data_IF_495719945748
#
_entry.id   IF_495719945748
#
_cell.length_a   1.000
_cell.length_b   1.000
_cell.length_c   1.000
_cell.angle_alpha   90.00
_cell.angle_beta   90.00
_cell.angle_gamma   90.00
#
_symmetry.space_group_name_H-M   'P 1'
#
loop_
_entity.id
_entity.type
_entity.pdbx_description
1 polymer ?
#
# COMPACT_ATOMS: atom_id res chain seq x y z
N UNK A 1 4.81 -6.72 -0.45
CA UNK A 1 4.71 -8.73 -0.56
C UNK A 1 5.88 -8.64 0.49
N UNK A 2 5.80 -9.49 2.06
CA UNK A 2 6.64 -9.64 2.89
C UNK A 2 7.05 -11.38 2.30
N UNK A 3 8.19 -12.02 2.68
CA UNK A 3 8.66 -13.10 2.00
C UNK A 3 8.96 -13.80 3.05
N UNK A 4 8.58 -14.26 4.02
CA UNK A 4 9.14 -15.48 5.24
C UNK A 4 9.04 -16.75 4.87
N UNK A 5 10.50 -17.26 5.20
CA UNK A 5 11.15 -18.84 5.09
C UNK A 5 10.21 -19.33 6.61
N UNK A 6 9.21 -20.46 6.47
CA UNK A 6 8.94 -21.15 8.08
C UNK A 6 9.23 -22.47 8.22
N UNK A 7 9.46 -23.43 8.99
CA UNK A 7 9.30 -24.43 9.29
C UNK A 7 8.26 -24.80 10.06
N UNK A 8 8.26 -25.93 10.11
CA UNK A 8 6.45 -26.44 11.09
C UNK A 8 6.97 -27.34 11.65
N UNK A 9 7.21 -27.93 12.98
CA UNK A 9 7.86 -28.59 13.44
C UNK A 9 6.72 -29.18 15.12
N UNK A 10 5.64 -28.48 14.76
CA UNK A 10 4.59 -28.32 15.81
C UNK A 10 4.75 -27.03 16.81
N UNK A 11 5.62 -26.46 16.34
CA UNK A 11 5.71 -24.87 16.04
C UNK A 11 5.81 -24.34 15.16
N UNK A 12 5.27 -22.90 14.50
CA UNK A 12 5.67 -22.20 13.50
C UNK A 12 7.07 -21.44 13.60
N UNK A 13 8.30 -22.03 12.74
CA UNK A 13 9.54 -21.61 13.12
C UNK A 13 10.12 -20.44 11.92
N UNK A 14 10.17 -19.16 12.07
CA UNK A 14 10.76 -18.36 11.66
C UNK A 14 12.05 -18.43 10.96
N UNK A 15 12.15 -18.48 9.75
CA UNK A 15 13.80 -19.12 9.24
C UNK A 15 14.84 -17.55 8.75
N UNK A 16 14.91 -16.39 9.44
CA UNK A 16 14.72 -15.26 9.34
C UNK A 16 16.62 -14.42 10.17
N UNK A 17 17.57 -15.50 10.06
CA UNK A 17 18.62 -15.30 10.35
C UNK A 17 19.95 -16.30 9.42
N UNK A 18 20.01 -15.08 8.52
CA UNK A 18 21.35 -15.88 7.12
C UNK A 18 22.28 -16.40 7.86
N UNK A 19 23.09 -15.87 9.33
CA UNK A 19 24.29 -16.23 9.89
C UNK A 19 24.05 -17.81 10.92
N UNK A 20 22.38 -18.24 11.09
CA UNK A 20 22.71 -19.15 12.01
C UNK A 20 21.95 -20.20 10.66
N UNK A 21 22.86 -21.96 11.74
CA UNK A 21 22.75 -22.80 10.73
C UNK A 21 21.35 -23.45 10.45
N UNK A 22 20.99 -24.11 9.47
CA UNK A 22 20.04 -24.45 9.83
C UNK A 22 19.44 -25.83 11.21
N UNK A 23 20.27 -26.20 11.26
CA UNK A 23 20.82 -27.33 12.55
C UNK A 23 20.24 -26.61 13.59
N UNK A 24 20.45 -26.01 13.95
CA UNK A 24 19.87 -25.04 15.34
C UNK A 24 18.08 -24.21 15.64
N UNK A 25 17.48 -24.85 14.35
CA UNK A 25 16.11 -24.80 13.99
C UNK A 25 15.76 -25.99 13.91
N UNK A 26 16.49 -27.22 14.29
CA UNK A 26 16.15 -28.45 14.22
C UNK A 26 15.65 -28.95 12.81
N UNK A 27 16.07 -28.02 11.85
CA UNK A 27 15.63 -28.97 10.45
C UNK A 27 16.92 -30.02 10.30
N UNK A 28 16.16 -31.61 10.25
CA UNK A 28 16.78 -32.81 9.47
C UNK A 28 16.62 -32.59 7.87
N UNK A 29 17.07 -33.83 7.56
CA UNK A 29 16.69 -34.31 6.33
C UNK A 29 15.93 -34.89 5.99
N UNK A 30 14.62 -34.34 4.78
CA UNK A 30 13.64 -35.05 4.82
C UNK A 30 12.36 -33.71 5.61
N UNK A 31 13.09 -32.61 5.89
CA UNK A 31 11.95 -31.13 6.38
C UNK A 31 11.76 -30.64 5.23
N UNK A 32 10.47 -30.31 5.84
CA UNK A 32 9.53 -29.40 4.80
C UNK A 32 9.59 -28.01 5.46
N UNK A 33 9.91 -27.57 4.55
CA UNK A 33 10.11 -25.46 4.54
C UNK A 33 8.76 -25.44 3.50
N UNK A 34 8.32 -24.33 4.15
CA UNK A 34 6.70 -23.73 3.87
C UNK A 34 7.45 -22.08 3.56
N UNK A 35 7.09 -21.33 2.39
CA UNK A 35 7.46 -20.02 1.91
C UNK A 35 5.71 -19.25 2.40
N UNK A 36 6.01 -18.58 3.38
CA UNK A 36 5.14 -18.03 3.81
C UNK A 36 5.02 -16.38 3.47
N UNK A 37 3.25 -16.24 2.37
CA UNK A 37 3.99 -15.38 1.71
C UNK A 37 2.81 -14.46 2.30
N UNK A 38 2.98 -13.29 3.00
CA UNK A 38 2.08 -12.12 3.43
C UNK A 38 1.58 -11.15 2.68
N UNK A 39 0.46 -10.71 1.81
CA UNK A 39 -0.04 -9.49 1.65
C UNK A 39 -0.21 -8.44 2.57
N UNK A 40 0.28 -7.35 2.31
CA UNK A 40 0.37 -5.87 2.76
C UNK A 40 -1.49 -5.78 3.65
N UNK A 41 -1.33 -5.63 4.97
CA UNK A 41 -3.04 -5.42 5.21
C UNK A 41 -2.89 -3.75 4.14
N UNK A 42 -4.58 -3.74 4.06
CA UNK A 42 -5.01 -2.72 3.29
C UNK A 42 -5.37 -1.93 4.36
N UNK A 43 -6.17 -0.58 4.10
CA UNK A 43 -7.10 0.06 4.18
C UNK A 43 -8.04 1.06 3.38
N UNK A 44 -9.07 0.94 4.29
CA UNK A 44 -10.17 1.93 3.06
C UNK A 44 -9.53 3.30 3.28
N UNK A 45 -9.81 3.86 2.56
CA UNK A 45 -9.97 5.33 1.93
C UNK A 45 -11.40 6.01 0.71
N UNK A 46 -11.43 7.67 1.11
CA UNK A 46 -12.15 8.15 0.27
C UNK A 46 -11.49 8.59 -0.82
N UNK A 47 -11.92 9.19 -1.72
CA UNK A 47 -11.46 10.39 -2.77
C UNK A 47 -13.27 11.00 -2.79
N UNK A 48 -13.03 12.45 -2.21
CA UNK A 48 -14.06 12.60 -3.09
C UNK A 48 -14.08 14.04 -4.18
N UNK A 49 -14.09 13.66 -5.10
CA UNK A 49 -14.38 14.57 -6.78
C UNK A 49 -15.08 16.13 -6.36
N UNK A 50 -14.38 16.75 -7.40
CA UNK A 50 -14.91 17.88 -7.83
C UNK A 50 -16.61 18.25 -7.78
N UNK A 51 -17.40 17.25 -8.06
CA UNK A 51 -18.94 16.83 -8.31
C UNK A 51 -19.67 16.65 -6.63
N UNK A 52 -18.42 16.35 -5.84
CA UNK A 52 -19.10 15.87 -4.25
C UNK A 52 -19.11 14.09 -4.06
N UNK A 53 -19.13 13.90 -4.99
CA UNK A 53 -19.42 12.31 -5.41
C UNK A 53 -18.03 11.62 -4.42
N UNK A 54 -18.01 10.44 -3.61
CA UNK A 54 -17.52 10.03 -3.17
C UNK A 54 -16.52 8.74 -3.72
N UNK A 55 -15.85 8.11 -3.68
CA UNK A 55 -15.79 6.98 -4.32
C UNK A 55 -14.34 6.43 -3.07
N UNK A 56 -14.75 4.81 -3.10
CA UNK A 56 -14.18 4.08 -2.19
C UNK A 56 -12.34 3.48 -2.95
N UNK A 57 -11.51 3.47 -1.90
CA UNK A 57 -9.99 2.81 -2.61
C UNK A 57 -9.69 2.45 -1.25
N UNK A 58 -9.45 0.84 -1.84
CA UNK A 58 -8.55 0.23 -1.20
C UNK A 58 -7.03 0.39 -0.86
N UNK A 59 -6.29 1.13 -0.33
CA UNK A 59 -4.55 1.83 -0.33
C UNK A 59 -4.19 0.75 0.50
N UNK A 60 -2.53 0.60 0.56
CA UNK A 60 -1.55 -0.06 1.19
C UNK A 60 -0.84 1.31 1.81
N UNK A 61 -0.43 0.71 3.40
CA UNK A 61 0.53 2.15 4.06
C UNK A 61 1.25 2.29 3.26
N UNK A 62 1.88 1.73 2.52
CA UNK A 62 2.96 2.10 2.05
C UNK A 62 2.60 2.33 -0.12
N UNK A 63 1.78 2.35 -0.05
CA UNK A 63 1.34 2.77 -1.69
C UNK A 63 1.54 4.40 -1.67
N UNK A 64 2.48 4.57 -2.77
CA UNK A 64 2.85 5.71 -3.49
C UNK A 64 1.90 7.28 -3.90
N UNK A 65 1.77 8.27 -3.64
CA UNK A 65 1.42 9.12 -3.94
C UNK A 65 0.60 8.85 -5.64
N UNK A 66 1.84 8.81 -6.47
CA UNK A 66 2.15 8.52 -8.13
C UNK A 66 0.77 7.14 -8.25
N UNK A 67 1.44 6.10 -7.90
CA UNK A 67 0.46 4.83 -8.08
C UNK A 67 -0.78 5.29 -7.75
N UNK A 68 -1.49 5.84 -6.82
CA UNK A 68 -2.73 6.33 -6.21
C UNK A 68 -3.30 7.23 -7.19
N UNK A 69 -2.82 8.33 -7.81
CA UNK A 69 -3.29 9.46 -8.74
C UNK A 69 -3.05 8.48 -10.16
N UNK A 70 -2.91 7.75 -10.46
CA UNK A 70 -2.59 6.76 -11.72
C UNK A 70 -4.34 5.95 -11.84
N UNK A 71 -4.21 5.39 -10.06
CA UNK A 71 -5.57 4.63 -10.19
C UNK A 71 -7.01 5.86 -10.30
N UNK A 72 -6.34 6.88 -9.90
CA UNK A 72 -7.60 8.33 -9.53
C UNK A 72 -7.88 8.23 -11.25
N UNK A 73 -6.68 8.74 -11.91
CA UNK A 73 -6.67 9.38 -13.19
C UNK A 73 -7.57 8.60 -14.19
N UNK A 74 -7.03 7.02 -14.32
CA UNK A 74 -8.11 5.70 -14.95
C UNK A 74 -9.56 5.51 -14.68
N UNK A 75 -9.94 5.44 -13.55
CA UNK A 75 -11.19 6.08 -12.65
C UNK A 75 -11.84 6.94 -13.34
N UNK A 76 -11.27 8.29 -13.08
CA UNK A 76 -12.34 9.52 -12.90
C UNK A 76 -11.90 10.32 -14.66
N UNK A 77 -11.13 9.69 -15.55
CA UNK A 77 -10.91 9.61 -16.61
C UNK A 77 -10.12 11.07 -17.26
N UNK A 78 -9.30 11.45 -16.25
CA UNK A 78 -8.65 13.12 -15.88
C UNK A 78 -7.37 13.14 -16.41
N UNK A 79 -6.57 14.11 -16.82
CA UNK A 79 -5.16 13.45 -16.97
C UNK A 79 -4.27 13.92 -16.35
N UNK A 80 -3.21 13.54 -15.67
CA UNK A 80 -2.58 13.36 -15.10
C UNK A 80 -1.88 14.69 -14.26
N UNK A 81 -1.93 16.11 -15.33
CA UNK A 81 -1.36 17.24 -15.20
C UNK A 81 -2.67 18.23 -15.04
N UNK A 82 -3.51 17.57 -14.87
CA UNK A 82 -5.16 18.38 -14.09
C UNK A 82 -5.09 18.05 -13.03
N UNK A 83 -4.85 16.67 -12.28
CA UNK A 83 -5.43 15.92 -11.31
C UNK A 83 -4.63 16.31 -10.33
N UNK A 84 -5.47 16.93 -9.36
CA UNK A 84 -4.45 17.38 -7.87
C UNK A 84 -5.41 16.49 -6.91
N UNK A 85 -4.74 16.04 -5.74
CA UNK A 85 -5.04 15.23 -4.59
C UNK A 85 -4.44 16.36 -3.13
N UNK A 86 -5.65 16.39 -2.40
CA UNK A 86 -5.73 17.36 -1.40
C UNK A 86 -6.08 16.22 -0.10
N UNK A 87 -5.02 16.20 0.86
CA UNK A 87 -5.52 15.71 2.22
C UNK A 87 -4.97 16.65 3.27
N UNK A 88 -6.14 16.76 4.14
CA UNK A 88 -5.50 18.26 5.32
C UNK A 88 -5.26 19.17 4.97
N UNK A 89 -5.50 19.75 3.84
CA UNK A 89 -5.07 20.97 3.00
C UNK A 89 -3.41 20.96 2.59
N UNK A 90 -3.18 19.84 2.24
CA UNK A 90 -1.78 19.88 1.66
C UNK A 90 -2.13 18.89 0.43
N UNK A 91 -1.18 19.69 -0.48
CA UNK A 91 -1.54 19.26 -1.61
C UNK A 91 -0.41 17.68 -1.75
N UNK A 92 -0.48 16.31 -2.61
CA UNK A 92 -0.25 15.44 -2.63
C UNK A 92 0.66 15.46 -3.94
N UNK A 93 1.84 15.56 -3.72
CA UNK A 93 3.25 15.32 -4.91
C UNK A 93 3.55 14.12 -5.43
N UNK A 94 4.10 13.92 -4.18
CA UNK A 94 5.17 12.39 -4.24
C UNK A 94 5.35 12.09 -2.72
N UNK A 95 6.23 11.04 -2.71
CA UNK A 95 5.88 10.05 -1.88
C UNK A 95 4.81 9.14 -1.12
N UNK A 96 4.92 8.86 -0.19
CA UNK A 96 3.91 7.66 0.55
C UNK A 96 2.59 8.22 0.71
N UNK A 97 1.30 7.47 0.76
CA UNK A 97 0.06 7.90 1.42
C UNK A 97 0.34 8.45 2.79
N UNK A 98 0.64 7.64 3.45
CA UNK A 98 1.41 8.13 5.20
C UNK A 98 2.22 9.17 5.29
N UNK A 99 2.52 9.45 4.06
CA UNK A 99 3.51 10.96 4.60
C UNK A 99 2.78 12.56 4.44
N UNK A 100 1.44 12.17 3.63
CA UNK A 100 0.10 12.73 3.78
C UNK A 100 -0.58 12.58 5.39
N UNK A 101 -0.18 12.38 6.06
CA UNK A 101 -1.62 11.52 7.55
C UNK A 101 -2.41 10.84 6.57
N UNK A 102 -2.25 10.10 5.40
CA UNK A 102 -3.56 9.28 4.91
C UNK A 102 -3.85 7.96 6.01
N UNK A 103 -4.69 8.08 6.62
CA UNK A 103 -5.28 6.35 7.47
C UNK A 103 -6.09 6.18 7.00
N UNK A 104 -6.63 4.73 7.79
CA UNK A 104 -8.17 4.18 7.35
C UNK A 104 -9.33 5.36 7.58
N UNK A 105 -10.34 5.11 6.94
CA UNK A 105 -11.02 6.20 6.53
C UNK A 105 -11.19 7.30 6.48
N UNK A 106 -9.87 7.99 5.93
CA UNK A 106 -8.80 9.46 5.59
C UNK A 106 -9.83 9.98 3.95
N UNK A 107 -10.48 10.84 4.05
CA UNK A 107 -10.88 11.41 2.77
C UNK A 107 -10.16 12.42 2.38
N UNK A 108 -9.31 12.04 0.65
CA UNK A 108 -8.73 12.23 0.32
C UNK A 108 -9.82 13.30 -0.90
N UNK A 109 -9.25 14.64 -1.51
CA UNK A 109 -10.52 15.47 -2.05
C UNK A 109 -9.39 15.57 -3.34
N UNK A 110 -10.23 15.39 -4.61
CA UNK A 110 -9.81 15.74 -5.89
C UNK A 110 -10.32 16.73 -6.58
N UNK A 111 -9.26 17.67 -7.02
CA UNK A 111 -9.51 18.82 -7.91
C UNK A 111 -8.55 18.98 -8.98
N UNK A 112 -9.62 19.93 -9.96
CA UNK A 112 -9.11 20.02 -11.16
C UNK A 112 -8.10 20.92 -11.31
N UNK A 113 -7.12 21.26 -12.18
CA UNK A 113 -5.74 22.55 -12.28
C UNK A 113 -6.73 23.20 -13.55
N UNK A 114 -6.95 24.51 -13.32
CA UNK A 114 -7.50 25.60 -14.59
C UNK A 114 -6.31 25.53 -15.36
N UNK A 115 -6.90 25.61 -16.63
CA UNK A 115 -5.82 25.62 -17.52
C UNK A 115 -6.07 27.47 -17.74
N UNK A 116 -5.05 28.21 -17.78
CA UNK A 116 -4.68 29.43 -18.48
C UNK A 116 -4.97 29.29 -20.00
N UNK A 117 -6.20 30.11 -20.51
CA UNK A 117 -6.03 30.24 -22.06
C UNK A 117 -5.43 31.07 -22.56
#
# INVERSE_FOLDING_TARGET
IGTTLVFNNGQSTHLNDDSRALSSYNLLSGSRVSLLVTEPATIQVFLKNEKGTNSTYEVTPEETVENFRKRVQEREGVPANQLRLIHEGKEMQAGKLADYNVRELSTIFMTLRLRGG
#
